data_IF_132620480582
#
_entry.id   IF_132620480582
#
_cell.length_a   1.000
_cell.length_b   1.000
_cell.length_c   1.000
_cell.angle_alpha   90.00
_cell.angle_beta   90.00
_cell.angle_gamma   90.00
#
_symmetry.space_group_name_H-M   'P 1'
#
loop_
_entity.id
_entity.type
_entity.pdbx_description
1 polymer ?
#
# COMPACT_ATOMS: atom_id res chain seq x y z
N UNK A 1 -8.88 3.61 3.11
CA UNK A 1 -8.20 3.06 2.03
C UNK A 1 -7.38 4.59 1.37
N UNK A 2 -7.61 5.57 1.51
CA UNK A 2 -6.67 6.64 1.36
C UNK A 2 -5.86 6.68 2.33
N UNK A 3 -6.85 7.22 3.57
CA UNK A 3 -5.79 7.70 5.06
C UNK A 3 -4.79 6.45 4.83
N UNK A 4 -5.05 5.27 5.08
CA UNK A 4 -3.94 4.18 5.24
C UNK A 4 -3.03 4.15 4.53
N UNK A 5 -2.82 4.06 2.96
CA UNK A 5 -2.24 4.39 2.09
C UNK A 5 -1.55 5.35 1.73
N UNK A 6 -1.67 6.25 2.62
CA UNK A 6 -0.93 7.63 2.99
C UNK A 6 -0.14 7.88 4.12
N UNK A 7 -0.38 7.08 5.03
CA UNK A 7 -0.39 7.67 6.27
C UNK A 7 1.02 6.30 6.11
N UNK A 8 0.70 5.01 5.97
CA UNK A 8 2.06 4.22 6.04
C UNK A 8 3.08 4.95 4.98
N UNK A 9 3.09 5.47 4.25
CA UNK A 9 4.47 5.68 3.29
C UNK A 9 5.05 7.23 4.55
N UNK A 10 4.17 7.64 5.03
CA UNK A 10 4.53 9.28 5.64
C UNK A 10 5.22 8.85 6.58
N UNK A 11 4.80 7.91 7.43
CA UNK A 11 5.48 7.44 8.71
C UNK A 11 6.74 6.55 8.17
N UNK A 12 6.84 5.87 7.38
CA UNK A 12 8.46 5.00 6.38
C UNK A 12 9.42 6.28 6.17
N UNK A 13 8.89 7.33 5.33
CA UNK A 13 9.40 8.50 4.99
C UNK A 13 9.76 7.92 3.10
N UNK A 14 8.51 7.29 3.35
CA UNK A 14 8.24 7.00 1.33
C UNK A 14 6.98 8.00 0.84
N UNK A 15 7.74 8.82 -0.21
CA UNK A 15 6.34 9.46 -1.04
C UNK A 15 5.52 8.81 -1.47
N UNK A 16 4.18 9.42 -0.62
CA UNK A 16 2.60 8.91 -1.17
C UNK A 16 2.43 8.83 -2.21
N UNK A 17 2.64 9.44 -3.28
CA UNK A 17 2.17 9.22 -5.03
C UNK A 17 2.64 8.00 -5.16
N UNK A 18 3.96 7.49 -5.12
CA UNK A 18 4.21 6.07 -5.22
C UNK A 18 3.53 5.10 -4.59
N UNK A 19 3.27 5.16 -3.73
CA UNK A 19 2.33 3.93 -2.40
C UNK A 19 1.09 3.81 -3.34
N UNK A 20 0.14 5.30 -4.07
CA UNK A 20 -1.10 5.62 -4.31
C UNK A 20 -0.53 4.59 -5.43
N UNK A 21 0.15 5.12 -6.48
CA UNK A 21 0.17 4.36 -7.76
C UNK A 21 0.30 2.93 -7.70
N UNK A 22 1.22 2.79 -6.76
CA UNK A 22 1.14 0.86 -6.95
C UNK A 22 0.40 0.23 -6.15
N UNK A 23 -0.76 1.19 -5.15
CA UNK A 23 -2.15 0.70 -4.40
C UNK A 23 -3.10 0.53 -5.43
N UNK A 24 -3.20 1.43 -6.53
CA UNK A 24 -4.21 1.45 -8.06
C UNK A 24 -4.03 0.25 -8.70
N UNK A 25 -2.58 -0.11 -9.19
CA UNK A 25 -2.26 -1.09 -10.17
C UNK A 25 -1.94 -2.63 -9.52
N UNK A 26 -1.86 -2.42 -7.91
CA UNK A 26 -2.37 -3.63 -6.99
C UNK A 26 -3.15 -4.29 -7.28
N UNK A 27 -4.56 -3.25 -7.46
CA UNK A 27 -5.95 -3.00 -7.13
C UNK A 27 -6.33 -3.85 -8.86
N UNK A 28 -5.88 -2.85 -9.61
CA UNK A 28 -6.04 -3.37 -10.83
C UNK A 28 -5.82 -5.15 -11.61
N UNK A 29 -4.72 -5.46 -10.99
CA UNK A 29 -4.03 -6.35 -11.21
C UNK A 29 -4.95 -7.44 -10.42
N UNK A 30 -5.16 -7.23 -8.89
CA UNK A 30 -6.34 -8.25 -8.56
C UNK A 30 -7.28 -8.55 -8.83
N UNK A 31 -7.98 -7.09 -9.38
CA UNK A 31 -9.32 -7.73 -10.42
C UNK A 31 -9.14 -8.44 -11.29
N UNK A 32 -8.06 -8.13 -12.07
CA UNK A 32 -8.00 -9.53 -13.32
C UNK A 32 -7.71 -10.71 -12.89
N UNK A 33 -6.65 -10.69 -11.32
CA UNK A 33 -6.29 -11.95 -11.28
C UNK A 33 -8.32 -13.14 -11.03
N UNK A 34 -8.79 -12.18 -9.64
CA UNK A 34 -10.16 -12.76 -9.62
C UNK A 34 -11.19 -12.96 -10.55
N UNK A 35 -10.33 -12.38 -11.68
CA UNK A 35 -11.84 -12.11 -13.12
C UNK A 35 -12.87 -11.16 -12.62
N UNK A 36 -12.68 -10.37 -12.04
CA UNK A 36 -13.80 -9.72 -11.67
C UNK A 36 -14.92 -10.03 -10.62
N UNK A 37 -14.90 -11.07 -9.99
CA UNK A 37 -15.43 -12.05 -9.14
C UNK A 37 -15.37 -11.42 -7.41
N UNK A 38 -14.01 -10.66 -7.37
CA UNK A 38 -14.04 -10.38 -5.67
C UNK A 38 -13.72 -8.94 -5.98
N UNK A 39 -14.22 -7.85 -5.50
CA UNK A 39 -14.61 -6.85 -5.46
C UNK A 39 -13.74 -5.77 -4.05
N UNK A 40 -11.89 -6.14 -4.02
CA UNK A 40 -11.38 -5.91 -3.22
C UNK A 40 -10.11 -4.63 -3.73
N UNK A 41 -9.43 -3.95 -2.79
CA UNK A 41 -8.71 -3.31 -3.21
C UNK A 41 -7.75 -3.11 -2.34
N UNK A 42 -6.48 -2.84 -2.74
CA UNK A 42 -4.97 -3.46 -2.23
C UNK A 42 -4.73 -1.82 -1.51
N UNK A 43 -4.64 -1.62 0.02
CA UNK A 43 -3.95 -0.61 0.26
C UNK A 43 -2.98 -1.06 1.34
N UNK A 44 -2.09 -0.19 2.02
CA UNK A 44 -1.02 0.08 2.73
C UNK A 44 -1.70 -1.24 4.25
N UNK A 45 -0.56 -1.75 4.45
CA UNK A 45 -0.72 -2.79 5.52
C UNK A 45 0.13 -2.32 6.72
N UNK A 46 -0.28 -1.95 7.83
CA UNK A 46 0.12 -1.22 8.78
C UNK A 46 1.57 -2.36 9.74
N UNK A 47 1.39 -3.54 9.39
CA UNK A 47 1.70 -4.68 9.59
C UNK A 47 3.49 -4.20 9.85
N UNK A 48 3.66 -3.72 8.27
CA UNK A 48 4.93 -3.15 7.86
C UNK A 48 5.68 -2.11 8.44
N UNK A 49 4.78 -1.39 9.17
CA UNK A 49 5.24 -0.04 9.52
C UNK A 49 6.74 -0.24 10.92
N UNK A 50 6.82 -1.39 11.71
CA UNK A 50 7.66 -1.11 12.67
C UNK A 50 8.85 -2.02 11.76
N UNK A 51 8.43 -3.01 11.02
CA UNK A 51 9.80 -3.48 10.12
C UNK A 51 10.38 -2.36 9.81
N UNK A 52 9.74 -1.73 8.79
CA UNK A 52 10.45 -0.44 7.42
C UNK A 52 11.13 0.61 9.02
N UNK A 53 10.69 1.20 9.82
CA UNK A 53 10.72 1.70 10.62
C UNK A 53 12.23 1.17 11.40
N UNK A 54 12.32 0.19 11.71
CA UNK A 54 13.58 -0.34 12.00
C UNK A 54 14.86 -0.52 10.82
N UNK A 55 14.17 -0.68 9.90
CA UNK A 55 15.25 -0.83 8.50
C UNK A 55 15.68 0.05 8.12
N UNK A 56 15.11 1.63 8.35
CA UNK A 56 14.85 2.49 7.51
C UNK A 56 15.78 3.57 8.58
N UNK A 57 16.27 3.24 9.95
CA UNK A 57 16.52 4.23 10.71
C UNK A 57 17.61 4.08 10.91
N UNK A 58 18.70 2.63 10.36
CA UNK A 58 20.11 2.91 9.93
C UNK A 58 20.77 3.80 9.10
#
# INVERSE_FOLDING_TARGET
MFGATVLVPILVGIDPAVALFSSGLGTLAHLTVTKYKVPAYMGSSFAYIAAMQMLMKT
#
